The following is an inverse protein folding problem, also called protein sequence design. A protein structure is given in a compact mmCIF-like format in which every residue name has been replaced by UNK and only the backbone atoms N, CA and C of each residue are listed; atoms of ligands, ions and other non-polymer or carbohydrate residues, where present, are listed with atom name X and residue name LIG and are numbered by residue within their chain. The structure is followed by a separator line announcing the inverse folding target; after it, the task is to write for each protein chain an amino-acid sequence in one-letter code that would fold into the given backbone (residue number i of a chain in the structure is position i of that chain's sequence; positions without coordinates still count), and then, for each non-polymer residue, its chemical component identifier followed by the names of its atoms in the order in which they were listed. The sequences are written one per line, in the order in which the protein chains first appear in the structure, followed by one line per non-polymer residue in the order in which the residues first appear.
data_IF_327453826616
#
_entry.id   IF_327453826616
#
_cell.length_a   1.000
_cell.length_b   1.000
_cell.length_c   1.000
_cell.angle_alpha   90.00
_cell.angle_beta   90.00
_cell.angle_gamma   90.00
#
_symmetry.space_group_name_H-M   'P 1'
#
loop_
_entity.id
_entity.type
_entity.pdbx_description
1 polymer ?
#
# COMPACT_ATOMS: atom_id res chain seq x y z
N UNK A 1 15.62 16.61 9.46
CA UNK A 1 16.09 14.85 9.73
C UNK A 1 16.03 13.94 8.28
N UNK A 2 16.64 13.85 7.72
CA UNK A 2 16.53 13.07 6.29
C UNK A 2 15.48 11.97 6.59
N UNK A 3 14.18 12.05 6.18
CA UNK A 3 13.25 10.94 6.03
C UNK A 3 13.73 9.89 4.90
N UNK A 4 13.67 9.01 5.49
CA UNK A 4 14.28 7.72 4.95
C UNK A 4 12.93 7.27 4.02
N UNK A 5 12.87 7.39 2.31
CA UNK A 5 11.71 7.61 1.51
C UNK A 5 11.15 6.43 1.40
N UNK A 6 12.28 4.75 1.90
CA UNK A 6 11.77 3.50 1.80
C UNK A 6 10.75 3.49 2.62
N UNK A 7 11.10 3.61 3.53
CA UNK A 7 10.17 3.79 4.96
C UNK A 7 8.79 4.21 4.76
N UNK A 8 8.58 5.16 4.21
CA UNK A 8 7.45 5.80 3.90
C UNK A 8 6.51 5.29 2.17
N UNK A 9 7.71 5.01 1.16
CA UNK A 9 6.70 4.14 0.13
C UNK A 9 6.65 3.16 0.14
N UNK A 10 7.21 2.29 1.25
CA UNK A 10 7.21 1.05 0.78
C UNK A 10 6.16 0.18 1.46
N UNK A 11 5.38 -0.41 0.58
CA UNK A 11 4.18 -1.53 0.48
C UNK A 11 3.82 -1.75 1.86
N UNK A 12 5.01 -2.16 2.47
CA UNK A 12 4.74 -2.69 4.01
C UNK A 12 4.37 -1.45 5.17
N UNK A 13 4.45 0.08 4.54
CA UNK A 13 4.46 1.09 5.16
C UNK A 13 3.04 1.35 6.00
N UNK A 14 1.66 1.26 4.96
CA UNK A 14 0.58 0.83 5.18
C UNK A 14 0.48 -0.30 4.93
N UNK A 15 -0.21 -0.81 6.34
CA UNK A 15 -1.35 -2.14 6.26
C UNK A 15 -3.09 -2.29 6.29
N UNK A 16 -3.69 -2.81 6.04
CA UNK A 16 -5.34 -2.71 6.21
C UNK A 16 -5.43 -4.07 6.27
N UNK A 17 -5.86 -4.63 7.07
CA UNK A 17 -6.44 -5.93 7.49
C UNK A 17 -8.33 -5.62 7.48
N UNK A 18 -8.82 -6.82 6.53
CA UNK A 18 -10.34 -6.73 6.69
C UNK A 18 -10.75 -7.82 6.83
N UNK A 19 -11.26 -7.98 8.14
CA UNK A 19 -11.96 -8.75 8.74
C UNK A 19 -13.31 -9.44 7.93
N UNK A 20 -13.84 -10.53 7.69
CA UNK A 20 -14.90 -11.02 6.99
C UNK A 20 -15.49 -11.26 8.40
N UNK A 21 -16.84 -10.98 8.57
CA UNK A 21 -18.09 -11.43 9.76
C UNK A 21 -19.37 -11.52 8.84
N UNK A 22 -19.45 -12.32 8.22
CA UNK A 22 -20.38 -12.85 7.24
C UNK A 22 -20.78 -13.89 8.02
N UNK A 23 -22.16 -14.82 7.78
CA UNK A 23 -22.63 -15.65 8.72
C UNK A 23 -21.21 -16.90 8.74
N UNK A 24 -21.05 -16.89 7.36
CA UNK A 24 -20.12 -18.30 7.13
C UNK A 24 -18.82 -18.27 8.19
N UNK A 25 -18.49 -16.77 9.21
CA UNK A 25 -17.68 -16.91 9.99
C UNK A 25 -17.99 -17.07 11.08
N UNK A 26 -19.28 -17.94 10.98
CA UNK A 26 -19.95 -18.28 12.39
C UNK A 26 -19.30 -20.04 12.61
N UNK A 27 -19.08 -20.22 11.57
CA UNK A 27 -18.81 -22.28 11.27
C UNK A 27 -17.28 -22.57 12.78
N UNK A 28 -17.80 -23.74 13.19
CA UNK A 28 -16.75 -24.28 13.82
C UNK A 28 -15.25 -23.46 13.17
N UNK A 29 -14.31 -23.83 14.04
CA UNK A 29 -12.98 -23.72 13.74
C UNK A 29 -12.37 -25.45 13.62
N UNK A 30 -12.15 -25.95 12.97
CA UNK A 30 -10.99 -27.31 13.20
C UNK A 30 -10.89 -27.65 14.92
N UNK A 31 -10.54 -26.85 15.52
CA UNK A 31 -9.53 -27.39 16.82
C UNK A 31 -10.03 -26.64 18.25
N UNK A 32 -10.91 -27.43 18.73
CA UNK A 32 -11.61 -27.05 20.00
C UNK A 32 -10.43 -26.78 21.45
N UNK A 33 -10.72 -25.98 21.87
CA UNK A 33 -9.68 -25.67 23.00
C UNK A 33 -10.33 -26.96 24.23
N UNK A 34 -9.33 -27.50 24.49
CA UNK A 34 -9.72 -28.26 25.47
C UNK A 34 -9.17 -28.15 27.08
N UNK A 35 -10.03 -27.28 27.93
CA UNK A 35 -9.81 -26.62 29.10
C UNK A 35 -9.99 -28.15 30.07
N UNK A 36 -8.74 -28.14 31.25
CA UNK A 36 -8.52 -29.32 31.96
C UNK A 36 -8.73 -28.37 32.93
N UNK A 37 -9.95 -28.37 34.55
CA UNK A 37 -9.77 -27.52 35.90
C UNK A 37 -10.03 -28.90 36.64
N UNK A 38 -8.88 -28.99 37.67
CA UNK A 38 -9.47 -29.70 38.89
C UNK A 38 -10.09 -28.89 39.76
N UNK A 39 -11.01 -29.43 40.48
CA UNK A 39 -11.97 -28.96 40.98
C UNK A 39 -11.53 -29.15 42.32
N UNK A 40 -11.75 -28.54 43.49
CA UNK A 40 -11.56 -28.63 45.14
C UNK A 40 -11.16 -29.74 45.46
N UNK A 41 -12.10 -30.75 45.24
CA UNK A 41 -11.78 -32.58 45.61
C UNK A 41 -11.04 -33.23 44.78
N UNK A 42 -10.38 -32.72 43.56
CA UNK A 42 -9.38 -33.29 43.13
C UNK A 42 -9.70 -33.88 41.94
N UNK A 43 -11.04 -33.39 41.68
CA UNK A 43 -11.78 -34.90 40.29
C UNK A 43 -11.49 -33.47 39.07
N UNK A 44 -11.45 -34.00 38.12
CA UNK A 44 -10.80 -33.51 36.63
C UNK A 44 -12.07 -33.19 36.15
N UNK A 45 -12.47 -31.88 35.76
CA UNK A 45 -13.38 -31.35 34.89
C UNK A 45 -12.74 -30.91 33.68
N UNK A 46 -13.54 -31.46 32.52
CA UNK A 46 -12.52 -31.23 31.02
C UNK A 46 -13.52 -30.71 30.42
N UNK A 47 -13.71 -29.59 29.44
CA UNK A 47 -14.55 -28.82 28.75
C UNK A 47 -13.77 -28.57 27.44
N UNK A 48 -14.49 -28.63 26.49
CA UNK A 48 -14.24 -28.45 25.25
C UNK A 48 -14.40 -27.35 24.87
N UNK A 49 -13.89 -25.62 24.17
CA UNK A 49 -14.59 -24.74 23.87
C UNK A 49 -13.93 -24.70 22.52
N UNK A 50 -15.50 -25.22 21.92
CA UNK A 50 -15.45 -24.55 20.02
C UNK A 50 -14.98 -23.42 19.61
N UNK A 51 -13.82 -22.69 19.22
CA UNK A 51 -13.75 -21.33 18.48
C UNK A 51 -14.35 -21.63 17.27
N UNK A 52 -14.72 -19.90 16.74
CA UNK A 52 -15.32 -20.38 15.36
C UNK A 52 -13.98 -19.83 14.20
N UNK A 53 -14.41 -19.64 13.15
CA UNK A 53 -13.75 -18.64 12.40
C UNK A 53 -13.17 -17.48 12.34
N UNK A 54 -14.20 -16.95 12.94
CA UNK A 54 -14.08 -15.21 13.64
C UNK A 54 -13.40 -15.35 14.27
N UNK A 55 -13.46 -16.14 15.32
CA UNK A 55 -12.26 -15.97 16.43
C UNK A 55 -11.07 -16.30 16.01
N UNK A 56 -10.75 -17.47 14.98
CA UNK A 56 -9.50 -17.44 14.73
C UNK A 56 -9.12 -16.09 14.19
N UNK A 57 -9.92 -15.63 13.40
CA UNK A 57 -9.30 -14.49 12.27
C UNK A 57 -8.93 -13.19 13.29
N UNK A 58 -9.89 -13.00 14.04
CA UNK A 58 -9.54 -11.82 15.36
C UNK A 58 -8.37 -12.34 15.95
N UNK A 59 -8.14 -13.25 16.60
CA UNK A 59 -6.51 -13.89 17.56
C UNK A 59 -5.52 -13.75 16.60
N UNK A 60 -5.64 -14.15 15.26
CA UNK A 60 -4.18 -13.74 14.56
C UNK A 60 -3.70 -12.55 14.43
N UNK A 61 -5.03 -12.08 13.68
CA UNK A 61 -4.75 -9.66 14.05
C UNK A 61 -4.72 -9.55 15.24
N UNK A 62 -4.84 -9.92 16.14
CA UNK A 62 -4.55 -9.26 17.69
C UNK A 62 -2.66 -9.61 17.65
N UNK A 63 -2.41 -11.22 17.27
CA UNK A 63 -1.28 -11.38 17.11
C UNK A 63 -0.24 -10.69 16.27
N UNK A 64 -1.01 -10.64 15.26
CA UNK A 64 0.02 -9.32 14.19
C UNK A 64 0.28 -7.63 14.71
N UNK A 65 -0.94 -7.47 15.38
CA UNK A 65 -0.57 -6.09 15.79
C UNK A 65 0.42 -6.17 16.95
N UNK A 66 0.20 -7.23 17.83
CA UNK A 66 1.04 -7.65 19.03
C UNK A 66 2.78 -7.55 18.36
N UNK A 67 2.91 -8.24 17.07
CA UNK A 67 4.27 -8.34 16.83
C UNK A 67 5.08 -6.91 16.23
N UNK A 68 4.00 -6.44 15.44
CA UNK A 68 3.60 -5.30 14.99
C UNK A 68 4.61 -3.86 15.77
N UNK A 69 3.75 -3.63 17.38
CA UNK A 69 3.79 -3.06 18.10
C UNK A 69 5.24 -3.45 18.40
N UNK A 70 5.76 -4.20 18.55
CA UNK A 70 6.89 -4.70 19.46
C UNK A 70 7.95 -4.53 18.57
N UNK A 71 7.96 -4.35 17.66
CA UNK A 71 8.86 -4.49 16.40
C UNK A 71 8.99 -3.05 15.84
N UNK A 72 8.23 -2.18 16.03
CA UNK A 72 8.25 -0.92 15.25
C UNK A 72 7.29 0.15 16.43
N UNK A 73 7.82 -0.26 17.55
CA UNK A 73 7.18 1.02 18.22
C UNK A 73 7.18 2.62 17.81
N UNK A 74 7.85 2.88 17.29
CA UNK A 74 8.02 4.22 16.26
C UNK A 74 7.18 4.93 15.86
N UNK A 75 6.04 3.86 15.21
CA UNK A 75 4.90 3.92 13.84
C UNK A 75 5.35 4.02 12.93
N UNK A 76 6.59 3.80 12.35
CA UNK A 76 7.44 3.62 10.78
C UNK A 76 6.80 2.42 10.27
N UNK A 77 5.36 1.61 10.74
CA UNK A 77 4.78 0.92 10.16
C UNK A 77 3.33 1.19 10.54
N UNK A 78 2.24 1.28 9.46
CA UNK A 78 0.99 1.68 10.22
C UNK A 78 0.14 0.74 9.78
N UNK A 79 -1.05 0.54 10.73
CA UNK A 79 -1.97 -0.76 10.30
C UNK A 79 -3.58 -0.21 11.06
N UNK A 80 -4.11 -0.60 10.42
CA UNK A 80 -5.49 -0.08 10.13
C UNK A 80 -6.12 -1.32 10.17
N UNK A 81 -7.53 -1.80 10.99
CA UNK A 81 -8.17 -2.81 10.93
C UNK A 81 -9.75 -2.34 10.10
N UNK A 82 -10.10 -3.25 9.07
CA UNK A 82 -11.84 -3.13 8.92
C UNK A 82 -12.27 -4.57 8.71
N UNK A 83 -13.87 -4.17 9.42
CA UNK A 83 -14.25 -5.23 9.45
C UNK A 83 -15.61 -5.36 8.16
N UNK A 84 -16.20 -6.26 7.28
CA UNK A 84 -17.05 -6.28 6.54
C UNK A 84 -17.92 -7.32 6.94
N UNK A 85 -19.26 -7.10 6.68
CA UNK A 85 -20.40 -7.94 6.85
C UNK A 85 -21.53 -7.42 5.47
N UNK A 86 -22.68 -7.25 6.13
CA UNK A 86 -23.53 -6.07 5.38
C UNK A 86 -23.02 -4.71 4.61
N UNK A 87 -22.63 -4.21 5.68
CA UNK A 87 -21.27 -2.99 4.96
C UNK A 87 -19.92 -3.29 6.07
N UNK A 88 -19.15 -2.24 5.00
CA UNK A 88 -17.72 -1.97 5.49
C UNK A 88 -17.41 -1.00 7.00
N UNK A 89 -17.18 -1.78 8.09
CA UNK A 89 -16.97 -0.55 9.28
C UNK A 89 -15.48 -0.13 9.63
N UNK A 90 -14.41 0.92 9.55
CA UNK A 90 -13.35 1.15 10.77
C UNK A 90 -13.45 0.23 12.26
N UNK A 91 -12.90 -0.39 12.35
CA UNK A 91 -12.28 -0.36 14.17
C UNK A 91 -11.69 -0.02 14.32
N UNK A 92 -10.82 1.04 13.39
CA UNK A 92 -9.36 1.71 14.05
C UNK A 92 -9.66 3.36 13.59
N UNK A 93 -8.73 4.07 14.39
CA UNK A 93 -8.92 5.40 13.99
C UNK A 93 -8.19 5.95 12.55
N UNK A 94 -7.97 6.76 11.66
CA UNK A 94 -7.27 7.50 11.07
C UNK A 94 -6.25 7.06 11.42
N UNK A 95 -4.55 7.40 10.13
CA UNK A 95 -3.65 7.28 10.85
C UNK A 95 -2.91 8.13 11.62
N UNK A 96 -1.88 7.59 12.65
CA UNK A 96 -1.46 8.14 13.82
C UNK A 96 0.16 8.29 14.13
N UNK A 97 0.72 8.57 14.58
CA UNK A 97 2.05 8.75 14.54
C UNK A 97 2.45 7.22 15.46
N UNK A 98 1.53 6.93 16.32
CA UNK A 98 1.76 5.64 17.01
C UNK A 98 0.42 4.55 16.57
N UNK A 99 0.42 3.45 16.52
CA UNK A 99 -0.53 2.36 16.31
C UNK A 99 -1.62 2.16 17.17
N UNK A 100 -2.66 2.16 17.39
CA UNK A 100 -3.35 1.87 18.21
C UNK A 100 -3.12 0.88 19.20
N UNK A 101 -3.46 1.31 20.31
CA UNK A 101 -3.45 0.42 21.59
C UNK A 101 -4.05 -0.82 21.69
N UNK A 102 -3.65 -2.28 22.28
CA UNK A 102 -3.86 -3.28 21.94
C UNK A 102 -5.02 -3.08 22.78
N UNK A 103 -5.38 -2.27 24.25
CA UNK A 103 -6.90 -2.37 25.21
C UNK A 103 -7.92 -1.72 23.84
N UNK A 104 -7.16 -0.37 23.31
CA UNK A 104 -8.32 -0.19 22.54
C UNK A 104 -8.86 -1.09 21.12
N UNK A 105 -7.74 -1.39 20.42
CA UNK A 105 -8.39 -2.33 19.46
C UNK A 105 -9.38 -3.50 19.80
N UNK A 106 -8.90 -4.13 21.27
CA UNK A 106 -9.43 -5.02 21.80
C UNK A 106 -11.34 -4.72 22.14
N UNK A 107 -11.11 -3.48 22.54
CA UNK A 107 -12.47 -2.71 22.87
C UNK A 107 -13.24 -2.72 21.57
N UNK A 108 -12.59 -2.05 20.28
CA UNK A 108 -13.22 -2.04 19.11
C UNK A 108 -14.02 -3.07 18.67
N UNK A 109 -13.15 -4.67 18.19
CA UNK A 109 -13.26 -5.77 17.86
C UNK A 109 -14.80 -6.52 18.98
N UNK A 110 -14.41 -6.12 20.41
CA UNK A 110 -15.52 -6.82 21.33
C UNK A 110 -16.91 -6.12 21.02
N UNK A 111 -16.99 -4.86 20.50
CA UNK A 111 -18.48 -4.43 19.93
C UNK A 111 -18.95 -4.90 18.45
N UNK A 112 -17.74 -6.21 18.02
CA UNK A 112 -18.10 -6.34 16.64
C UNK A 112 -18.59 -7.77 16.97
N UNK A 113 -19.84 -8.05 17.80
CA UNK A 113 -20.33 -9.16 18.20
C UNK A 113 -20.49 -10.51 17.24
N UNK A 114 -20.26 -11.86 17.37
CA UNK A 114 -19.76 -13.22 17.24
C UNK A 114 -20.99 -13.15 15.86
N UNK A 115 -20.30 -13.92 14.62
CA UNK A 115 -21.19 -13.20 13.64
C UNK A 115 -22.28 -14.50 13.82
N UNK A 116 -23.49 -14.25 13.12
CA UNK A 116 -24.78 -15.04 13.51
C UNK A 116 -24.96 -16.32 12.44
N UNK A 117 -24.69 -17.66 12.91
CA UNK A 117 -25.04 -18.64 11.41
C UNK A 117 -26.29 -18.70 10.75
N UNK A 118 -27.63 -18.13 11.45
CA UNK A 118 -28.65 -17.94 10.60
C UNK A 118 -28.96 -16.55 10.64
N UNK A 119 -28.20 -15.05 10.07
CA UNK A 119 -27.78 -14.78 9.36
C UNK A 119 -28.01 -14.33 7.77
N UNK A 120 -28.49 -13.55 6.86
CA UNK A 120 -28.29 -13.76 5.22
C UNK A 120 -27.01 -13.90 5.37
N UNK A 121 -26.26 -14.78 4.83
CA UNK A 121 -25.21 -14.56 4.10
C UNK A 121 -25.29 -13.94 2.27
N UNK A 122 -26.37 -13.73 1.91
CA UNK A 122 -26.78 -13.38 0.38
C UNK A 122 -26.02 -11.27 0.62
N UNK A 123 -26.55 -11.15 1.90
CA UNK A 123 -26.22 -9.54 2.22
C UNK A 123 -25.01 -9.24 2.33
N UNK A 124 -24.42 -10.23 2.63
CA UNK A 124 -22.79 -9.87 3.18
C UNK A 124 -21.73 -10.15 1.93
N UNK A 125 -20.94 -9.01 2.02
CA UNK A 125 -19.49 -8.95 1.36
C UNK A 125 -18.62 -8.52 1.58
N UNK A 126 -17.53 -8.89 1.44
CA UNK A 126 -16.34 -8.62 1.51
C UNK A 126 -15.35 -7.18 1.19
N UNK A 127 -16.63 -7.42 -0.24
CA UNK A 127 -16.12 -6.08 -1.51
C UNK A 127 -16.68 -4.74 -0.53
N UNK A 128 -17.23 -4.88 0.50
CA UNK A 128 -17.58 -3.29 1.42
C UNK A 128 -16.27 -3.30 1.54
N UNK A 129 -15.37 -4.34 2.35
CA UNK A 129 -14.73 -3.85 3.37
C UNK A 129 -13.16 -3.51 2.70
N UNK A 130 -13.05 -4.19 1.36
CA UNK A 130 -12.04 -3.69 0.63
C UNK A 130 -12.57 -2.67 -0.35
N UNK A 131 -13.48 -1.68 -0.48
CA UNK A 131 -13.72 -0.36 -0.78
C UNK A 131 -12.99 0.39 0.15
N UNK A 132 -13.25 0.14 1.59
CA UNK A 132 -13.04 0.69 2.68
C UNK A 132 -11.57 1.24 2.70
N UNK A 133 -11.19 -0.44 2.50
CA UNK A 133 -9.62 -0.68 2.33
C UNK A 133 -8.68 -0.21 1.46
N UNK A 134 -9.10 0.05 -0.09
CA UNK A 134 -8.57 1.27 -0.90
C UNK A 134 -8.76 2.65 -0.11
N UNK A 135 -9.70 3.15 0.39
CA UNK A 135 -10.33 4.75 1.03
C UNK A 135 -8.37 5.28 1.76
N UNK A 136 -8.69 3.78 2.75
CA UNK A 136 -7.59 4.38 3.85
C UNK A 136 -6.53 4.38 3.17
N UNK A 137 -6.07 3.57 2.15
CA UNK A 137 -4.77 3.51 1.65
C UNK A 137 -4.32 4.46 0.96
N UNK A 138 -5.69 5.48 0.35
CA UNK A 138 -5.22 6.38 -0.43
C UNK A 138 -5.77 7.74 0.72
N UNK A 139 -5.27 7.57 2.15
CA UNK A 139 -5.40 8.65 3.13
C UNK A 139 -3.88 9.01 3.50
N UNK A 140 -3.32 9.84 3.85
CA UNK A 140 -1.83 10.71 4.00
C UNK A 140 -1.57 10.12 5.46
N UNK A 141 -0.68 9.42 5.53
CA UNK A 141 0.01 8.88 6.83
C UNK A 141 0.83 10.18 8.07
N UNK A 142 0.51 10.71 8.70
CA UNK A 142 1.74 11.64 9.71
C UNK A 142 2.90 11.83 8.70
N UNK A 143 3.50 10.69 8.52
CA UNK A 143 5.12 10.55 8.33
C UNK A 143 5.01 10.73 6.79
N UNK A 144 4.20 10.58 6.26
CA UNK A 144 3.96 10.89 4.59
C UNK A 144 3.50 12.76 4.50
N UNK A 145 3.04 12.95 5.48
CA UNK A 145 2.74 14.82 5.87
C UNK A 145 3.92 15.08 5.81
N UNK A 146 4.77 14.80 6.69
CA UNK A 146 5.72 15.67 7.40
C UNK A 146 6.78 15.78 5.81
N UNK A 147 7.05 14.27 5.53
CA UNK A 147 7.98 14.25 4.41
C UNK A 147 7.66 15.02 2.77
N UNK A 148 6.01 15.54 2.73
CA UNK A 148 5.54 16.51 1.74
C UNK A 148 6.32 17.77 1.75
N UNK A 149 5.86 18.31 3.07
CA UNK A 149 6.27 19.54 3.91
C UNK A 149 7.86 19.74 3.73
N UNK A 150 8.36 18.90 3.79
CA UNK A 150 9.97 18.94 4.14
C UNK A 150 10.18 18.96 2.50
N UNK A 151 9.99 18.79 1.60
CA UNK A 151 10.31 18.57 0.30
C UNK A 151 9.34 19.88 -0.35
N UNK A 152 8.83 20.68 -0.20
CA UNK A 152 8.35 22.01 -0.67
C UNK A 152 9.49 22.95 0.22
N UNK A 153 9.63 23.10 1.40
CA UNK A 153 10.94 23.77 2.02
C UNK A 153 12.25 23.81 1.03
N UNK A 154 12.53 22.80 1.04
CA UNK A 154 14.02 22.42 -0.27
C UNK A 154 13.68 23.14 -1.35
N UNK A 155 12.11 22.81 -1.80
CA UNK A 155 12.12 23.74 -3.26
C UNK A 155 12.09 25.23 -3.05
N UNK A 156 11.23 25.74 -2.25
CA UNK A 156 11.42 27.15 -2.05
C UNK A 156 12.50 27.66 -1.90
N UNK A 157 13.39 27.34 -0.88
CA UNK A 157 15.14 27.79 -0.68
C UNK A 157 15.93 27.53 -1.51
N UNK A 158 15.43 26.23 -2.54
CA UNK A 158 16.43 26.39 -4.05
C UNK A 158 16.20 27.30 -4.74
N UNK A 159 14.94 27.77 -4.88
CA UNK A 159 14.77 28.66 -5.79
C UNK A 159 14.62 30.59 -5.27
N UNK A 160 14.92 30.34 -4.46
CA UNK A 160 15.46 31.60 -3.32
C UNK A 160 16.87 31.61 -3.96
N UNK A 161 17.81 30.63 -3.88
CA UNK A 161 19.07 30.81 -4.22
C UNK A 161 19.47 31.13 -5.66
N UNK A 162 18.80 29.83 -6.58
CA UNK A 162 18.86 30.48 -7.92
C UNK A 162 18.72 31.85 -8.35
N UNK A 163 17.25 32.29 -7.91
CA UNK A 163 17.04 34.28 -7.49
C UNK A 163 18.22 35.00 -7.16
N UNK A 164 18.70 34.52 -6.07
CA UNK A 164 19.98 35.74 -5.72
C UNK A 164 21.40 35.31 -6.64
N UNK A 165 21.85 34.20 -7.09
CA UNK A 165 22.58 33.98 -8.19
C UNK A 165 22.18 34.68 -9.51
N UNK A 166 21.50 34.54 -10.19
CA UNK A 166 20.69 35.61 -11.28
C UNK A 166 21.04 36.64 -11.09
N UNK A 167 20.26 37.18 -9.78
CA UNK A 167 20.48 38.62 -9.30
C UNK A 167 22.11 39.35 -9.14
N UNK A 168 23.17 38.32 -8.90
CA UNK A 168 24.53 38.65 -8.96
C UNK A 168 25.00 39.31 -9.50
N UNK A 169 24.54 38.87 -11.58
CA UNK A 169 25.46 39.00 -12.76
C UNK A 169 24.42 40.13 -13.33
N UNK A 170 23.09 40.90 -12.87
CA UNK A 170 22.87 41.74 -13.75
C UNK A 170 23.17 43.23 -13.04
N UNK A 171 24.37 43.41 -12.38
CA UNK A 171 25.34 44.87 -11.68
C UNK A 171 26.15 44.75 -12.35
N UNK A 172 26.74 44.53 -13.78
CA UNK A 172 28.02 45.14 -14.20
C UNK A 172 28.08 45.91 -15.23
N UNK A 173 26.92 46.69 -15.10
CA UNK A 173 27.21 48.27 -16.25
C UNK A 173 27.84 49.15 -16.05
N UNK A 174 29.45 49.24 -16.20
CA UNK A 174 29.97 50.58 -17.19
C UNK A 174 31.09 50.23 -17.84
N UNK A 175 31.17 50.34 -19.40
CA UNK A 175 31.84 51.01 -19.81
C UNK A 175 33.39 50.37 -20.15
N UNK A 176 33.82 49.52 -21.07
CA UNK A 176 34.99 50.80 -21.86
C UNK A 176 35.47 49.60 -22.70
N UNK A 177 35.86 50.16 -24.11
CA UNK A 177 36.52 49.32 -25.22
C UNK A 177 36.19 48.17 -25.53
N UNK A 178 35.89 48.79 -27.15
CA UNK A 178 36.54 47.62 -28.29
C UNK A 178 37.97 47.67 -28.52
N UNK A 179 38.03 46.53 -28.03
CA UNK A 179 39.82 46.27 -28.56
C UNK A 179 39.54 44.76 -29.73
N UNK A 180 40.23 45.34 -30.70
CA UNK A 180 40.96 44.62 -31.74
C UNK A 180 41.16 43.39 -31.59
N UNK A 181 40.85 42.34 -32.42
CA UNK A 181 41.54 41.48 -32.62
C UNK A 181 42.91 40.60 -33.36
N UNK A 182 43.62 41.35 -32.23
CA UNK A 182 45.03 40.67 -32.13
C UNK A 182 45.81 41.06 -30.65
N UNK A 183 46.25 40.53 -29.94
CA UNK A 183 47.16 40.21 -28.88
C UNK A 183 47.06 38.93 -28.45
N UNK A 184 48.36 38.18 -28.30
CA UNK A 184 49.00 37.03 -27.70
C UNK A 184 49.16 37.19 -26.42
N UNK A 185 48.29 36.96 -25.52
CA UNK A 185 48.78 36.63 -24.29
C UNK A 185 47.38 35.53 -23.50
N UNK A 186 46.64 34.48 -23.96
CA UNK A 186 45.80 34.34 -22.78
C UNK A 186 45.42 32.73 -22.44
N UNK A 187 47.22 32.49 -22.45
CA UNK A 187 47.10 30.59 -22.21
C UNK A 187 48.25 30.23 -21.01
N UNK A 188 47.95 30.73 -19.80
CA UNK A 188 48.65 30.19 -19.10
C UNK A 188 46.97 29.78 -17.47
N UNK A 189 46.38 28.76 -17.73
CA UNK A 189 46.40 28.17 -16.55
C UNK A 189 45.12 27.18 -16.29
N UNK A 190 46.10 26.08 -17.13
CA UNK A 190 45.41 24.07 -16.85
C UNK A 190 44.70 24.32 -15.37
N UNK A 191 43.22 23.46 -15.33
CA UNK A 191 42.88 22.71 -14.65
C UNK A 191 42.78 21.22 -15.39
N UNK A 192 43.48 20.37 -14.28
CA UNK A 192 42.99 18.46 -15.21
C UNK A 192 42.05 18.07 -14.46
N UNK A 193 41.80 17.09 -15.48
CA UNK A 193 40.75 16.06 -15.39
C UNK A 193 39.17 15.63 -16.03
N UNK A 194 38.79 16.11 -16.74
CA UNK A 194 38.61 14.82 -17.74
C UNK A 194 37.52 13.48 -17.30
N UNK A 195 36.52 12.95 -17.73
CA UNK A 195 36.22 13.36 -19.56
C UNK A 195 34.38 12.63 -19.56
N UNK A 196 33.90 13.51 -20.68
CA UNK A 196 32.75 12.54 -20.92
C UNK A 196 33.03 12.84 -23.19
N UNK A 197 33.22 11.76 -23.43
CA UNK A 197 33.16 11.46 -24.85
C UNK A 197 31.77 11.61 -25.39
N UNK A 198 31.91 13.07 -26.63
CA UNK A 198 30.99 12.62 -27.44
C UNK A 198 31.58 12.65 -29.13
N UNK A 199 31.62 11.46 -30.14
CA UNK A 199 32.18 11.59 -30.98
C UNK A 199 30.92 12.09 -32.09
N UNK A 200 31.40 12.96 -32.80
CA UNK A 200 30.88 13.50 -33.99
C UNK A 200 31.00 12.52 -35.41
N UNK A 201 30.23 12.17 -36.24
CA UNK A 201 30.37 12.27 -37.62
C UNK A 201 29.18 12.30 -38.35
N UNK A 202 28.55 12.90 -39.26
CA UNK A 202 29.28 13.90 -40.29
C UNK A 202 28.49 13.63 -42.00
N UNK A 203 27.97 14.60 -41.80
CA UNK A 203 27.72 15.29 -43.27
C UNK A 203 26.26 14.31 -44.60
N UNK A 204 25.49 15.46 -45.28
CA UNK A 204 25.19 14.50 -46.31
C UNK A 204 23.87 16.18 -46.64
N UNK A 205 24.13 16.61 -47.75
CA UNK A 205 23.43 17.65 -48.53
C UNK A 205 22.04 17.10 -49.01
N UNK A 206 21.17 17.51 -49.35
CA UNK A 206 21.22 18.61 -50.53
C UNK A 206 18.85 18.75 -50.45
N UNK A 207 19.01 20.30 -51.13
CA UNK A 207 18.06 21.05 -51.89
C UNK A 207 16.35 20.47 -51.88
N UNK A 208 15.79 21.36 -52.04
CA UNK A 208 14.42 21.99 -52.59
C UNK A 208 12.93 21.53 -52.47
N UNK A 209 12.53 22.76 -52.36
CA UNK A 209 11.18 23.65 -52.31
C UNK A 209 10.20 22.69 -52.33
N UNK A 210 8.54 23.15 -51.95
CA UNK A 210 8.01 23.89 -52.19
C UNK A 210 6.68 24.14 -51.84
N UNK A 211 5.98 24.87 -51.96
CA UNK A 211 4.96 26.37 -51.33
C UNK A 211 3.67 25.48 -50.36
N UNK A 212 3.58 26.19 -49.53
CA UNK A 212 1.87 26.08 -49.17
C UNK A 212 1.94 27.19 -48.17
N UNK A 213 1.39 28.34 -48.57
CA UNK A 213 0.40 28.77 -47.07
C UNK A 213 -0.71 28.67 -46.91
N UNK A 214 -1.44 28.31 -45.36
CA UNK A 214 -2.61 28.30 -44.87
C UNK A 214 -2.41 29.01 -44.08
N UNK A 215 -3.39 30.47 -44.04
CA UNK A 215 -3.81 31.27 -42.63
C UNK A 215 -4.58 30.32 -42.01
N UNK A 216 -4.43 29.92 -40.81
CA UNK A 216 -5.55 29.76 -39.53
C UNK A 216 -5.14 30.06 -38.20
N UNK A 217 -5.97 31.77 -37.44
CA UNK A 217 -6.99 31.62 -36.17
C UNK A 217 -5.68 30.92 -35.49
N UNK A 218 -5.39 31.95 -34.51
CA UNK A 218 -4.81 32.19 -33.19
C UNK A 218 -6.22 31.45 -32.35
N UNK A 219 -6.22 30.70 -31.64
CA UNK A 219 -6.77 30.21 -30.11
C UNK A 219 -5.34 30.09 -29.55
N UNK A 220 -5.02 31.25 -28.67
CA UNK A 220 -4.12 30.94 -27.31
C UNK A 220 -5.03 30.22 -26.38
N UNK A 221 -4.97 28.95 -26.25
CA UNK A 221 -5.17 28.47 -25.01
C UNK A 221 -3.95 28.24 -24.11
N UNK A 222 -4.21 28.99 -22.81
CA UNK A 222 -3.01 28.69 -21.76
C UNK A 222 -3.07 27.77 -21.57
N UNK A 223 -1.96 26.70 -22.22
CA UNK A 223 -1.33 25.66 -21.41
C UNK A 223 -0.80 26.40 -20.29
N UNK A 224 -0.65 26.35 -19.15
CA UNK A 224 -0.43 26.24 -18.04
C UNK A 224 0.60 25.08 -18.27
N UNK A 225 1.48 25.24 -18.88
CA UNK A 225 2.61 24.01 -18.72
C UNK A 225 3.28 24.06 -17.33
N UNK A 226 1.95 23.14 -16.46
CA UNK A 226 2.68 23.34 -14.78
C UNK A 226 4.26 22.43 -14.52
N UNK A 227 5.17 23.40 -14.03
CA UNK A 227 6.21 23.06 -13.76
C UNK A 227 6.46 21.63 -13.58
N UNK A 228 7.28 20.94 -14.06
CA UNK A 228 7.54 19.56 -14.19
C UNK A 228 8.55 19.31 -12.95
N UNK A 229 7.81 19.49 -11.96
CA UNK A 229 8.47 18.54 -10.25
C UNK A 229 7.61 17.62 -9.49
N UNK A 230 7.32 16.33 -10.43
CA UNK A 230 6.47 15.27 -9.83
C UNK A 230 7.53 14.28 -9.13
N UNK A 231 8.16 14.68 -8.42
CA UNK A 231 8.45 13.58 -8.03
C UNK A 231 7.10 13.45 -6.86
N UNK A 232 6.36 12.89 -7.31
CA UNK A 232 4.96 12.02 -6.64
C UNK A 232 5.35 11.39 -5.75
N UNK A 233 5.20 11.15 -4.07
CA UNK A 233 5.62 10.02 -3.60
C UNK A 233 5.04 8.86 -3.44
N UNK A 234 5.49 7.52 -3.94
CA UNK A 234 4.67 6.40 -4.21
C UNK A 234 4.06 5.96 -3.36
N UNK A 235 2.86 6.20 -2.88
CA UNK A 235 1.65 5.38 -1.68
C UNK A 235 1.48 4.41 -2.47
N UNK A 236 2.03 3.10 -1.62
CA UNK A 236 1.81 2.11 -1.60
C UNK A 236 1.01 1.12 -0.35
N UNK A 237 0.66 0.39 -0.39
CA UNK A 237 0.32 -0.41 0.61
C UNK A 237 -0.37 -2.08 0.51
N UNK A 238 -0.37 -2.77 1.64
CA UNK A 238 -1.04 -3.76 1.49
C UNK A 238 -2.10 -4.34 2.36
N UNK A 239 -3.09 -4.96 1.47
CA UNK A 239 -4.54 -5.36 2.17
C UNK A 239 -4.36 -6.78 2.28
N UNK A 240 -4.61 -6.87 3.82
CA UNK A 240 -4.95 -8.18 3.81
C UNK A 240 -6.64 -8.88 4.05
N UNK A 241 -6.85 -9.57 3.04
CA UNK A 241 -8.04 -10.06 3.47
C UNK A 241 -8.23 -11.56 4.26
N UNK A 242 -8.93 -11.56 5.18
CA UNK A 242 -9.16 -12.88 5.98
C UNK A 242 -10.77 -13.39 5.81
N UNK A 243 -11.06 -14.48 4.69
CA UNK A 243 -12.43 -14.55 4.21
C UNK A 243 -12.71 -16.17 4.12
N UNK A 244 -14.14 -16.35 3.96
CA UNK A 244 -14.19 -17.83 3.18
C UNK A 244 -14.51 -18.01 1.92
N UNK A 245 -13.93 -18.30 1.18
CA UNK A 245 -13.86 -18.44 -0.30
C UNK A 245 -14.26 -19.46 -1.14
N UNK A 246 -15.05 -20.31 -0.89
CA UNK A 246 -15.81 -21.19 -1.52
C UNK A 246 -14.83 -21.77 -3.05
N UNK A 247 -15.07 -21.05 -3.90
CA UNK A 247 -14.98 -21.21 -5.43
C UNK A 247 -13.93 -19.85 -6.00
N UNK A 248 -14.04 -20.45 -7.41
CA UNK A 248 -12.48 -19.42 -7.87
C UNK A 248 -13.42 -18.03 -8.45
N UNK A 249 -14.63 -17.99 -8.62
CA UNK A 249 -15.48 -17.33 -9.16
C UNK A 249 -15.03 -15.85 -8.01
N UNK A 250 -15.44 -16.08 -6.83
CA UNK A 250 -15.65 -15.07 -5.70
C UNK A 250 -13.90 -14.50 -5.57
N UNK A 251 -13.15 -15.19 -5.59
CA UNK A 251 -11.42 -14.85 -5.91
C UNK A 251 -11.50 -14.13 -7.11
N UNK A 252 -11.96 -14.32 -8.37
CA UNK A 252 -11.93 -13.32 -9.37
C UNK A 252 -12.49 -11.97 -9.12
N UNK A 253 -13.77 -11.99 -8.61
CA UNK A 253 -14.19 -10.87 -8.28
C UNK A 253 -13.58 -10.11 -6.82
N UNK A 254 -13.27 -10.80 -6.05
CA UNK A 254 -12.37 -9.92 -5.46
C UNK A 254 -11.23 -8.84 -5.58
N UNK A 255 -10.14 -9.49 -6.57
CA UNK A 255 -9.25 -9.66 -7.71
C UNK A 255 -9.72 -8.13 -8.80
N UNK A 256 -11.03 -8.59 -9.24
CA UNK A 256 -11.55 -7.70 -9.84
C UNK A 256 -11.75 -6.22 -9.56
N UNK A 257 -12.79 -6.15 -8.16
CA UNK A 257 -13.56 -5.52 -7.64
C UNK A 257 -11.99 -4.67 -6.87
N UNK A 258 -10.84 -4.99 -6.51
CA UNK A 258 -9.56 -4.09 -5.68
C UNK A 258 -9.65 -3.19 -7.09
N UNK A 259 -9.06 -3.56 -8.10
CA UNK A 259 -8.83 -3.22 -9.40
C UNK A 259 -9.57 -1.69 -9.69
N UNK A 260 -11.18 -1.97 -10.27
CA UNK A 260 -12.03 -1.07 -9.64
C UNK A 260 -12.04 -0.13 -8.84
N UNK A 261 -11.70 -0.49 -7.76
CA UNK A 261 -11.96 0.29 -6.22
C UNK A 261 -11.03 1.21 -6.27
N UNK A 262 -9.78 0.88 -6.74
CA UNK A 262 -8.21 1.80 -6.87
C UNK A 262 -8.56 3.05 -8.25
N UNK A 263 -9.08 2.49 -9.11
CA UNK A 263 -9.22 2.98 -10.26
C UNK A 263 -10.28 4.13 -9.53
N UNK A 264 -11.42 4.11 -9.40
CA UNK A 264 -12.58 5.16 -9.05
C UNK A 264 -11.95 6.27 -7.70
N UNK A 265 -11.09 5.15 -6.93
CA UNK A 265 -10.46 6.09 -5.77
C UNK A 265 -9.54 7.10 -6.52
N UNK A 266 -9.12 6.88 -7.16
CA UNK A 266 -7.47 7.43 -8.01
C UNK A 266 -8.30 8.50 -8.84
N UNK A 267 -9.25 8.46 -9.53
CA UNK A 267 -10.18 9.57 -10.14
C UNK A 267 -10.23 10.64 -9.99
N UNK A 268 -11.49 10.04 -8.42
CA UNK A 268 -11.82 10.77 -7.73
C UNK A 268 -11.14 11.66 -6.89
N UNK A 269 -9.66 11.65 -6.63
CA UNK A 269 -8.74 12.23 -5.77
C UNK A 269 -8.35 13.27 -6.74
N UNK A 270 -7.86 13.01 -8.23
CA UNK A 270 -7.44 13.65 -9.05
C UNK A 270 -8.67 15.07 -9.03
N UNK A 271 -10.14 14.55 -9.25
CA UNK A 271 -10.92 15.51 -9.22
C UNK A 271 -10.86 16.55 -8.50
N UNK A 272 -11.04 16.02 -7.15
CA UNK A 272 -11.56 16.71 -5.81
C UNK A 272 -10.23 17.64 -5.48
N UNK A 273 -9.07 17.37 -5.74
CA UNK A 273 -7.86 18.14 -5.45
C UNK A 273 -7.75 18.01 -4.31
N UNK A 274 -7.67 16.82 -2.82
CA UNK A 274 -7.80 16.96 -1.98
C UNK A 274 -6.43 16.58 -1.41
N UNK A 275 -5.59 17.70 -0.05
CA UNK A 275 -4.35 17.42 -0.08
C UNK A 275 -4.43 16.35 0.80
N UNK A 276 -4.94 16.07 1.88
CA UNK A 276 -5.60 14.65 2.58
C UNK A 276 -4.89 13.35 1.81
N UNK A 277 -5.06 13.32 0.49
CA UNK A 277 -4.78 12.10 0.02
C UNK A 277 -4.10 12.25 -1.45
N UNK A 278 -3.67 10.74 -1.76
CA UNK A 278 -2.93 10.10 -2.61
C UNK A 278 -3.00 9.54 -3.32
N UNK A 279 -3.24 9.84 -4.41
CA UNK A 279 -3.22 8.46 -5.50
C UNK A 279 -2.56 7.15 -4.73
N UNK A 280 -2.95 5.95 -5.41
CA UNK A 280 -2.69 4.82 -4.74
C UNK A 280 -1.88 4.07 -5.86
N UNK A 281 -0.58 4.07 -6.12
CA UNK A 281 0.23 3.59 -7.24
C UNK A 281 0.31 2.41 -6.94
N UNK A 282 0.35 1.12 -5.81
CA UNK A 282 0.83 0.08 -5.71
C UNK A 282 0.11 -0.62 -4.51
N UNK A 283 -0.62 -1.57 -4.26
CA UNK A 283 -1.25 -2.23 -3.59
C UNK A 283 -1.11 -3.98 -3.71
N UNK A 284 -0.34 -4.16 -2.68
CA UNK A 284 -0.02 -5.80 -2.34
C UNK A 284 -1.21 -6.47 -1.40
N UNK A 285 -2.34 -7.37 -2.41
CA UNK A 285 -3.72 -7.89 -2.18
C UNK A 285 -3.11 -9.15 -1.58
N UNK A 286 -3.36 -9.30 -0.21
CA UNK A 286 -2.68 -11.14 0.38
C UNK A 286 -4.37 -11.53 1.00
N UNK A 287 -4.87 -12.18 0.15
CA UNK A 287 -6.33 -12.84 0.34
C UNK A 287 -5.89 -14.59 1.22
N UNK A 288 -6.28 -14.77 2.55
CA UNK A 288 -6.62 -15.42 3.31
C UNK A 288 -7.59 -16.19 3.27
N UNK A 289 -7.92 -17.67 2.37
CA UNK A 289 -9.09 -18.30 2.45
C UNK A 289 -8.92 -19.28 3.81
N UNK A 290 -9.20 -18.89 4.46
CA UNK A 290 -9.34 -19.51 5.93
C UNK A 290 -10.71 -20.19 6.18
N UNK A 291 -10.44 -21.59 6.47
CA UNK A 291 -11.52 -22.29 6.18
C UNK A 291 -11.35 -23.98 7.65
N UNK A 292 -12.42 -23.94 7.56
CA UNK A 292 -12.30 -25.05 8.89
C UNK A 292 -11.85 -26.71 8.25
N UNK A 293 -11.48 -27.60 9.12
CA UNK A 293 -10.83 -29.26 8.84
C UNK A 293 -11.11 -29.41 7.19
N UNK A 294 -12.48 -29.64 7.80
CA UNK A 294 -13.32 -30.76 6.64
C UNK A 294 -13.58 -30.06 5.57
N UNK A 295 -13.43 -28.72 5.37
CA UNK A 295 -13.48 -28.11 4.09
C UNK A 295 -11.94 -27.99 3.24
N UNK A 296 -11.19 -27.79 4.03
CA UNK A 296 -9.55 -27.88 4.19
C UNK A 296 -9.23 -29.06 3.50
N UNK A 297 -10.04 -30.28 3.22
CA UNK A 297 -9.78 -31.29 2.86
C UNK A 297 -10.36 -32.05 1.56
N UNK A 298 -10.87 -31.41 1.94
CA UNK A 298 -12.36 -31.62 0.39
C UNK A 298 -12.10 -30.90 -0.55
N UNK A 299 -11.87 -32.14 -1.90
CA UNK A 299 -11.78 -32.05 -3.06
C UNK A 299 -12.40 -31.08 -4.14
N UNK A 300 -13.45 -31.20 -3.61
CA UNK A 300 -14.46 -29.53 -4.43
C UNK A 300 -13.84 -28.61 -4.00
N UNK A 301 -13.29 -27.95 -2.73
CA UNK A 301 -12.59 -26.92 -2.38
C UNK A 301 -10.95 -27.22 -2.82
N UNK A 302 -10.13 -28.05 -3.40
CA UNK A 302 -9.19 -28.14 -4.47
C UNK A 302 -9.07 -27.84 -5.63
N UNK A 303 -10.51 -27.43 -6.13
CA UNK A 303 -10.41 -26.54 -7.60
C UNK A 303 -9.10 -25.31 -7.37
N UNK A 304 -9.12 -25.07 -6.29
CA UNK A 304 -8.14 -24.07 -5.60
C UNK A 304 -6.79 -24.80 -5.47
N UNK A 305 -6.34 -25.88 -6.41
CA UNK A 305 -5.00 -26.35 -7.08
C UNK A 305 -3.86 -25.29 -7.40
N UNK A 306 -4.71 -24.35 -7.68
CA UNK A 306 -3.40 -23.40 -8.10
C UNK A 306 -2.99 -22.09 -7.04
N UNK A 307 -3.51 -22.70 -5.40
CA UNK A 307 -3.16 -21.78 -4.39
C UNK A 307 -1.54 -22.53 -4.05
N UNK A 308 -0.52 -22.11 -4.93
CA UNK A 308 0.75 -22.07 -4.60
C UNK A 308 0.59 -20.50 -3.97
N UNK A 309 1.92 -19.97 -3.64
CA UNK A 309 1.71 -18.10 -3.40
C UNK A 309 1.86 -17.90 -4.74
N UNK A 310 0.77 -17.90 -5.93
CA UNK A 310 1.15 -17.12 -7.52
C UNK A 310 1.36 -15.82 -6.92
N UNK A 311 1.88 -15.01 -6.97
CA UNK A 311 2.40 -13.43 -7.78
C UNK A 311 1.75 -12.93 -8.81
N UNK A 312 -0.09 -12.82 -9.07
CA UNK A 312 -0.71 -12.46 -9.88
C UNK A 312 -0.04 -10.77 -9.88
N UNK A 313 0.04 -10.05 -11.26
CA UNK A 313 0.43 -8.57 -11.14
C UNK A 313 -0.19 -7.72 -12.32
N UNK A 314 -1.44 -7.02 -12.02
CA UNK A 314 -2.09 -5.93 -12.77
C UNK A 314 -2.29 -4.82 -12.61
N UNK A 315 -1.60 -3.87 -13.50
CA UNK A 315 -1.44 -2.80 -13.08
C UNK A 315 -0.73 -2.35 -11.90
N UNK A 316 -2.38 -1.53 -10.98
CA UNK A 316 -1.43 -1.20 -9.55
C UNK A 316 -1.80 -1.67 -8.62
N UNK A 317 -1.92 -3.15 -8.79
CA UNK A 317 -1.91 -4.14 -7.81
C UNK A 317 -1.29 -5.29 -7.78
N UNK A 318 -0.90 -6.21 -6.87
CA UNK A 318 -0.36 -7.81 -6.92
C UNK A 318 -1.13 -8.19 -5.80
N UNK A 319 -1.45 -9.31 -6.80
CA UNK A 319 -2.01 -10.34 -5.55
C UNK A 319 -1.65 -11.47 -5.23
N UNK A 320 -1.24 -12.05 -3.78
CA UNK A 320 -0.74 -13.51 -3.34
C UNK A 320 -2.05 -13.93 -2.83
N UNK A 321 -2.30 -15.45 -3.11
CA UNK A 321 -3.39 -16.21 -2.62
C UNK A 321 -2.61 -16.93 -1.15
N UNK A 322 -3.33 -17.07 -0.53
CA UNK A 322 -3.29 -17.89 0.70
C UNK A 322 -4.47 -18.82 1.17
N UNK A 323 -4.10 -20.15 1.48
CA UNK A 323 -4.73 -21.00 2.06
C UNK A 323 -4.61 -21.50 3.56
N UNK A 324 -5.09 -21.24 4.29
CA UNK A 324 -4.70 -21.76 5.80
C UNK A 324 -6.10 -22.39 6.73
N UNK A 325 -5.55 -23.41 7.46
CA UNK A 325 -6.53 -24.38 8.26
C UNK A 325 -6.84 -23.11 9.69
N UNK A 326 -7.72 -23.02 9.97
CA UNK A 326 -8.16 -21.98 11.19
C UNK A 326 -7.78 -23.03 12.12
N UNK A 327 -7.31 -22.23 13.12
CA UNK A 327 -6.75 -22.19 14.44
C UNK A 327 -4.98 -22.47 14.65
N UNK A 328 -4.44 -23.43 15.23
CA UNK A 328 -3.09 -23.35 15.37
C UNK A 328 -2.26 -23.43 13.63
N UNK A 329 -2.67 -23.65 12.71
CA UNK A 329 -2.43 -23.66 11.67
C UNK A 329 -2.25 -22.05 11.40
N UNK A 330 -2.93 -21.19 11.34
CA UNK A 330 -3.56 -19.58 10.79
C UNK A 330 -2.53 -18.96 11.68
N UNK A 331 -2.18 -19.05 12.87
CA UNK A 331 -0.93 -18.35 13.45
C UNK A 331 0.57 -18.67 13.22
N UNK A 332 0.67 -19.64 12.47
CA UNK A 332 1.93 -19.80 12.54
C UNK A 332 2.49 -19.08 10.44
N UNK A 333 2.94 -17.87 10.68
CA UNK A 333 3.39 -16.76 9.71
C UNK A 333 4.40 -17.12 8.77
N UNK A 334 5.38 -19.30 8.15
CA UNK A 334 5.71 -19.45 8.14
C UNK A 334 6.23 -21.21 7.72
N UNK A 335 6.06 -21.41 6.49
CA UNK A 335 6.50 -22.41 6.09
C UNK A 335 7.19 -23.08 6.42
N UNK A 336 7.60 -23.24 7.46
CA UNK A 336 9.13 -24.04 7.69
C UNK A 336 8.34 -25.93 8.44
N UNK A 337 7.94 -26.28 7.44
CA UNK A 337 7.74 -27.71 7.82
C UNK A 337 9.16 -28.10 7.93
N UNK A 338 9.88 -27.82 9.52
CA UNK A 338 10.47 -29.21 9.67
C UNK A 338 9.69 -29.95 10.25
N UNK A 339 10.12 -30.92 9.43
CA UNK A 339 9.56 -32.60 9.51
C UNK A 339 10.49 -32.82 11.02
N UNK A 340 9.86 -33.08 11.69
CA UNK A 340 10.82 -33.79 13.21
C UNK A 340 10.53 -34.92 12.74
N UNK A 341 11.27 -35.58 11.73
CA UNK A 341 11.92 -37.33 11.86
C UNK A 341 12.48 -37.77 13.23
N UNK A 342 11.65 -38.53 13.66
CA UNK A 342 12.06 -39.30 14.85
C UNK A 342 12.37 -40.23 14.33
N UNK A 343 13.79 -40.52 13.79
CA UNK A 343 14.70 -41.74 13.30
C UNK A 343 16.24 -41.31 13.41
#
# INVERSE_FOLDING_TARGET
MLINRELVEGASHKTVIVLDRSPNFAAPATQGVSIQIKDEQGAQISSQLKKTLWNCSVEASLEFHRILTDLFPQGTKQLRFVVSDFAGRYLTPPWKDELIRYEELLKSLATCDIPQSSGDASSCSIINGISMAVEVISEKTPLQQTAFQEQQKGISESEKRKKEFDNKDGNKSDSSEILSPNDPKFWKKTVPGCRIFRKLTGKGQNEQQDKGAVDDNEIQDSVVEGTDYSHEFANRGTIVVLTSIENCEDYNSINESITEQITMRNDSIKLLGNQNFLVVDKVKLIVVNVLNAERCNDPKYNCLSGFKDISESSGNHSVSKRRKKAGRHFLVWGGYGARYDPN
#
